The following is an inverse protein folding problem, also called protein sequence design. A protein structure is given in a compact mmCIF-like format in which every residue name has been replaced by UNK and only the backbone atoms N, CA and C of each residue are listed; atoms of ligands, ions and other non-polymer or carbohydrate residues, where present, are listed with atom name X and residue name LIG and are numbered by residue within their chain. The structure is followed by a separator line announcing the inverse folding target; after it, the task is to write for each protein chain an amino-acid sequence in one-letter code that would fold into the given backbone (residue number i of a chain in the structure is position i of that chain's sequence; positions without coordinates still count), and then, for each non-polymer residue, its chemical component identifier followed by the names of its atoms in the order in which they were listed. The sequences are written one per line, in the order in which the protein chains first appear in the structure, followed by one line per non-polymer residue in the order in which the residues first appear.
data_IF_567462447926
#
_entry.id   IF_567462447926
#
_cell.length_a   1.000
_cell.length_b   1.000
_cell.length_c   1.000
_cell.angle_alpha   90.00
_cell.angle_beta   90.00
_cell.angle_gamma   90.00
#
_symmetry.space_group_name_H-M   'P 1'
#
loop_
_entity.id
_entity.type
_entity.pdbx_description
1 polymer ?
#
# COMPACT_ATOMS: atom_id res chain seq x y z
N UNK A 1 -11.61 15.21 15.73
CA UNK A 1 -11.14 14.78 14.60
C UNK A 1 -9.37 15.55 13.99
N UNK A 2 -8.44 15.07 14.67
CA UNK A 2 -7.12 15.75 14.34
C UNK A 2 -7.37 16.03 12.94
N UNK A 3 -6.33 17.02 12.64
CA UNK A 3 -6.11 17.53 11.45
C UNK A 3 -4.41 16.57 10.40
N UNK A 4 -4.92 15.89 9.77
CA UNK A 4 -3.71 15.28 8.92
C UNK A 4 -2.64 15.86 8.90
N UNK A 5 -3.17 17.00 8.63
CA UNK A 5 -2.00 18.32 7.87
C UNK A 5 -1.19 18.45 9.22
N UNK A 6 -1.82 18.90 10.12
CA UNK A 6 -1.08 19.11 11.56
C UNK A 6 -0.01 18.36 12.60
N UNK A 7 -0.75 16.98 11.83
CA UNK A 7 0.12 15.99 12.57
C UNK A 7 1.43 15.82 11.94
N UNK A 8 1.25 15.71 10.45
CA UNK A 8 2.75 15.75 9.59
C UNK A 8 3.46 16.86 9.97
N UNK A 9 2.88 18.03 10.25
CA UNK A 9 3.68 19.30 10.19
C UNK A 9 4.28 18.85 12.05
N UNK A 10 4.04 17.98 12.66
CA UNK A 10 4.17 18.06 14.23
C UNK A 10 5.45 16.88 13.96
N UNK A 11 5.38 15.89 13.17
CA UNK A 11 6.43 14.90 12.98
C UNK A 11 7.45 15.27 12.63
N UNK A 12 7.26 16.43 11.64
CA UNK A 12 8.31 16.67 10.56
C UNK A 12 8.97 17.61 11.94
N UNK A 13 9.21 18.24 13.13
CA UNK A 13 9.61 19.01 13.69
C UNK A 13 10.56 18.33 14.78
N UNK A 14 9.79 16.71 15.13
CA UNK A 14 10.53 15.91 16.25
C UNK A 14 11.65 14.84 15.36
N UNK A 15 11.06 14.34 13.93
CA UNK A 15 11.32 13.38 13.32
C UNK A 15 13.18 13.29 13.20
N UNK A 16 14.28 13.89 13.16
CA UNK A 16 15.51 14.44 13.90
C UNK A 16 15.99 13.95 14.85
N UNK A 17 15.50 14.00 16.03
CA UNK A 17 15.23 14.12 17.18
C UNK A 17 14.50 12.82 17.88
N UNK A 18 13.55 12.48 17.98
CA UNK A 18 12.60 11.44 18.20
C UNK A 18 12.16 11.14 17.13
N UNK A 19 12.80 9.60 16.69
CA UNK A 19 12.36 9.30 15.34
C UNK A 19 11.36 8.50 15.51
N UNK A 20 11.82 7.66 16.96
CA UNK A 20 10.18 6.53 17.08
C UNK A 20 9.13 7.19 17.51
N UNK A 21 8.72 8.72 18.06
CA UNK A 21 7.96 9.58 18.30
C UNK A 21 7.11 10.11 16.79
N UNK A 22 8.13 10.46 16.23
CA UNK A 22 7.32 10.96 14.79
C UNK A 22 6.97 10.06 14.01
N UNK A 23 7.34 9.10 13.80
CA UNK A 23 6.95 7.46 13.04
C UNK A 23 5.24 7.40 13.70
N UNK A 24 5.20 7.58 15.02
CA UNK A 24 3.83 7.28 15.52
C UNK A 24 2.93 8.33 15.06
N UNK A 25 3.44 9.43 15.35
CA UNK A 25 2.49 11.08 14.48
C UNK A 25 2.27 10.45 13.38
N UNK A 26 3.00 9.76 12.17
CA UNK A 26 2.99 10.26 11.02
C UNK A 26 2.11 9.03 10.37
N UNK A 27 2.04 8.20 11.49
CA UNK A 27 0.89 6.59 11.08
C UNK A 27 -0.33 7.30 11.73
N UNK A 28 -0.13 8.05 13.17
CA UNK A 28 -1.79 8.87 13.40
C UNK A 28 -2.24 9.84 11.97
N UNK A 29 -1.26 10.45 11.45
CA UNK A 29 -1.52 11.00 10.45
C UNK A 29 -2.34 10.49 8.87
N UNK A 30 -1.86 9.35 9.04
CA UNK A 30 -2.44 7.98 8.01
C UNK A 30 -3.74 8.16 8.25
N UNK A 31 -4.29 7.36 9.35
CA UNK A 31 -5.43 6.80 10.07
C UNK A 31 -6.50 8.39 10.09
N UNK A 32 -5.83 9.37 9.99
CA UNK A 32 -6.85 10.72 9.68
C UNK A 32 -6.81 10.98 8.79
N UNK A 33 -5.99 11.05 7.71
CA UNK A 33 -6.40 11.25 6.22
C UNK A 33 -7.05 10.59 5.45
N UNK A 34 -6.82 8.86 5.98
CA UNK A 34 -8.27 7.76 5.25
C UNK A 34 -9.35 8.30 6.14
N UNK A 35 -9.36 8.33 7.27
CA UNK A 35 -10.74 8.62 7.70
C UNK A 35 -11.70 9.72 6.90
N UNK A 36 -11.03 10.91 6.87
CA UNK A 36 -10.94 12.36 6.37
C UNK A 36 -11.60 11.73 4.67
N UNK A 37 -10.50 11.11 3.83
CA UNK A 37 -11.02 9.87 2.24
C UNK A 37 -12.25 9.85 2.80
N UNK A 38 -12.71 8.67 3.74
CA UNK A 38 -14.12 8.02 3.30
C UNK A 38 -15.22 8.93 3.70
N UNK A 39 -14.76 9.67 4.26
CA UNK A 39 -15.79 10.45 4.45
C UNK A 39 -15.99 11.35 2.76
N UNK A 40 -15.56 11.50 2.18
CA UNK A 40 -15.82 12.21 0.89
C UNK A 40 -16.36 11.32 -0.11
N UNK A 41 -15.86 9.63 0.45
CA UNK A 41 -16.64 8.72 -0.86
C UNK A 41 -17.76 8.31 -0.68
N UNK A 42 -18.82 9.19 0.04
CA UNK A 42 -20.21 9.26 -0.40
C UNK A 42 -20.48 9.92 -1.66
N UNK A 43 -19.09 10.89 -2.34
CA UNK A 43 -19.47 11.42 -3.78
C UNK A 43 -19.40 10.44 -4.58
N UNK A 44 -19.93 10.69 -5.88
CA UNK A 44 -19.69 9.13 -6.85
C UNK A 44 -18.39 9.95 -7.94
N UNK A 45 -17.94 11.29 -7.89
CA UNK A 45 -17.03 11.35 -8.53
C UNK A 45 -15.42 11.18 -7.63
N UNK A 46 -15.82 11.44 -6.45
CA UNK A 46 -14.66 11.07 -5.19
C UNK A 46 -14.38 9.53 -5.21
N UNK A 47 -15.60 8.65 -5.60
CA UNK A 47 -15.22 7.39 -5.59
C UNK A 47 -14.84 7.06 -6.71
N UNK A 48 -15.12 7.38 -8.05
CA UNK A 48 -14.44 7.25 -9.63
C UNK A 48 -13.58 7.56 -9.44
N UNK A 49 -12.64 8.55 -8.83
CA UNK A 49 -11.56 8.79 -8.83
C UNK A 49 -10.27 8.01 -7.93
N UNK A 50 -10.99 7.34 -6.95
CA UNK A 50 -10.13 6.25 -5.82
C UNK A 50 -10.34 5.12 -6.90
N UNK A 51 -11.60 4.87 -7.39
CA UNK A 51 -11.42 3.47 -8.03
C UNK A 51 -10.71 3.31 -9.40
N UNK A 52 -10.27 4.48 -10.02
CA UNK A 52 -9.50 4.84 -10.71
C UNK A 52 -8.23 4.84 -10.57
N UNK A 53 -7.77 5.43 -9.66
CA UNK A 53 -6.01 5.51 -9.43
C UNK A 53 -5.80 3.98 -8.29
N UNK A 54 -6.95 3.15 -7.99
CA UNK A 54 -6.72 1.28 -7.97
C UNK A 54 -6.37 0.96 -8.62
N UNK A 55 -6.76 1.29 -10.31
CA UNK A 55 -6.67 0.22 -11.08
C UNK A 55 -5.49 1.20 -12.32
N UNK A 56 -5.30 2.12 -11.39
CA UNK A 56 -3.98 2.50 -11.97
C UNK A 56 -2.60 1.55 -10.91
N UNK A 57 -2.45 1.52 -10.15
CA UNK A 57 -1.80 1.05 -8.65
C UNK A 57 -1.85 -0.66 -9.47
N UNK A 58 -2.54 -0.94 -9.70
CA UNK A 58 -2.78 -2.92 -9.99
C UNK A 58 -2.17 -2.88 -11.37
N UNK A 59 -2.68 -1.79 -12.18
CA UNK A 59 -1.76 -2.21 -13.56
C UNK A 59 -0.80 -1.69 -13.32
N UNK A 60 -0.24 -1.13 -12.88
CA UNK A 60 1.63 -0.44 -12.63
C UNK A 60 2.17 -1.88 -11.71
N UNK A 61 1.97 -1.98 -10.67
CA UNK A 61 2.58 -3.45 -10.06
C UNK A 61 2.32 -4.76 -11.07
N UNK A 62 1.40 -4.86 -11.81
CA UNK A 62 1.57 -6.38 -12.95
C UNK A 62 2.68 -6.39 -14.40
N UNK A 63 2.51 -4.79 -14.26
CA UNK A 63 3.70 -4.11 -15.35
C UNK A 63 4.91 -4.92 -14.84
N UNK A 64 5.47 -3.94 -13.53
CA UNK A 64 6.44 -4.43 -12.77
C UNK A 64 6.76 -5.92 -13.16
N UNK A 65 5.98 -6.81 -12.15
CA UNK A 65 5.82 -8.33 -12.37
C UNK A 65 6.03 -8.51 -14.01
N UNK A 66 5.44 -8.56 -14.71
CA UNK A 66 5.57 -8.90 -16.39
C UNK A 66 6.96 -8.87 -16.71
N UNK A 67 7.45 -7.59 -16.33
CA UNK A 67 9.05 -6.89 -16.90
C UNK A 67 9.85 -7.93 -16.22
N UNK A 68 9.61 -8.12 -14.55
CA UNK A 68 10.97 -8.99 -13.80
C UNK A 68 10.63 -10.45 -14.16
N UNK A 69 9.81 -11.00 -14.86
CA UNK A 69 9.12 -12.48 -15.57
C UNK A 69 10.11 -12.59 -16.78
N UNK A 70 10.10 -11.30 -17.79
CA UNK A 70 10.55 -11.20 -19.14
C UNK A 70 11.94 -10.78 -18.93
N UNK A 71 12.56 -9.96 -18.24
CA UNK A 71 14.19 -9.97 -18.03
C UNK A 71 14.52 -11.17 -17.40
N UNK A 72 14.20 -12.05 -16.74
CA UNK A 72 14.29 -13.49 -15.80
C UNK A 72 15.97 -12.87 -15.28
N UNK A 73 16.08 -12.12 -14.05
CA UNK A 73 16.66 -11.81 -13.31
C UNK A 73 17.20 -12.71 -12.49
N UNK A 74 18.32 -13.02 -11.99
CA UNK A 74 18.95 -14.06 -11.02
C UNK A 74 18.23 -13.70 -10.00
N UNK A 75 17.54 -14.83 -9.47
CA UNK A 75 16.70 -14.49 -7.43
C UNK A 75 17.51 -14.45 -6.98
N UNK A 76 17.10 -13.57 -6.22
CA UNK A 76 18.09 -12.89 -5.00
C UNK A 76 19.26 -12.17 -5.82
N UNK A 77 18.85 -11.96 -6.49
CA UNK A 77 20.03 -10.80 -7.20
C UNK A 77 19.58 -9.56 -7.00
N UNK A 78 20.33 -8.17 -7.01
CA UNK A 78 20.22 -6.65 -6.95
C UNK A 78 18.83 -6.36 -7.99
N UNK A 79 18.87 -6.80 -9.10
CA UNK A 79 17.91 -6.21 -10.01
C UNK A 79 16.48 -7.45 -9.83
N UNK A 80 16.10 -8.10 -9.50
CA UNK A 80 15.28 -9.15 -8.74
C UNK A 80 14.49 -8.68 -7.32
N UNK A 81 15.48 -8.35 -6.28
CA UNK A 81 14.85 -7.90 -4.81
C UNK A 81 14.76 -6.22 -5.61
N UNK A 82 15.38 -5.48 -6.27
CA UNK A 82 14.40 -4.21 -6.80
C UNK A 82 13.17 -4.39 -7.24
N UNK A 83 12.67 -5.26 -8.12
CA UNK A 83 11.89 -5.54 -8.99
C UNK A 83 10.46 -5.69 -8.06
N UNK A 84 10.86 -6.76 -7.12
CA UNK A 84 10.29 -7.49 -6.08
C UNK A 84 9.94 -6.56 -5.07
N UNK A 85 10.78 -5.55 -4.67
CA UNK A 85 10.61 -4.38 -3.83
C UNK A 85 9.48 -3.30 -3.98
N UNK A 86 9.50 -3.10 -5.58
CA UNK A 86 9.32 -2.22 -6.24
C UNK A 86 7.48 -2.59 -6.36
N UNK A 87 7.28 -3.41 -6.84
CA UNK A 87 5.86 -4.37 -6.53
C UNK A 87 5.53 -4.84 -5.51
N UNK A 88 6.09 -4.65 -4.47
CA UNK A 88 5.75 -4.89 -2.88
C UNK A 88 4.90 -3.99 -2.42
N UNK A 89 6.00 -2.82 -2.45
CA UNK A 89 5.73 -1.90 -2.02
C UNK A 89 3.90 -1.01 -2.63
N UNK A 90 3.96 -1.24 -3.77
CA UNK A 90 2.86 -0.70 -4.41
C UNK A 90 1.65 -1.32 -4.08
N UNK A 91 1.77 -2.96 -3.78
CA UNK A 91 0.94 -4.25 -3.18
C UNK A 91 0.49 -3.09 -1.41
N UNK A 92 1.29 -3.32 -0.78
CA UNK A 92 1.19 -2.87 0.53
C UNK A 92 0.33 -1.29 0.57
N UNK A 93 0.40 -0.49 -0.69
CA UNK A 93 -0.14 0.72 -0.71
C UNK A 93 -1.82 0.63 -1.41
N UNK A 94 -2.02 -0.29 -1.93
CA UNK A 94 -3.48 -0.95 -1.85
C UNK A 94 -3.84 -1.72 -1.05
N UNK A 95 -3.14 -2.34 -0.36
CA UNK A 95 -3.42 -3.57 0.57
C UNK A 95 -3.81 -2.88 1.96
N UNK A 96 -3.04 -1.70 2.39
CA UNK A 96 -3.04 -1.34 3.95
C UNK A 96 -3.40 0.09 3.75
N UNK A 97 -3.86 1.05 2.84
CA UNK A 97 -3.95 2.39 2.76
C UNK A 97 -5.60 2.17 1.77
N UNK A 98 -5.15 1.59 0.66
CA UNK A 98 -6.72 2.28 -0.41
C UNK A 98 -8.00 0.96 -0.13
N UNK A 99 -7.58 -0.76 0.56
CA UNK A 99 -8.43 -1.38 1.15
C UNK A 99 -9.23 -0.73 2.16
N UNK A 100 -8.38 -0.18 2.90
CA UNK A 100 -8.89 0.38 4.59
C UNK A 100 -10.38 1.57 3.95
N UNK A 101 -10.38 1.71 2.43
CA UNK A 101 -11.70 3.08 1.93
C UNK A 101 -12.80 1.70 1.86
N UNK A 102 -13.86 1.92 2.34
CA UNK A 102 -15.07 1.25 1.70
C UNK A 102 -15.86 1.61 1.49
N UNK A 103 -16.42 0.79 0.38
CA UNK A 103 -17.73 1.66 -0.63
C UNK A 103 -18.97 1.31 0.43
N UNK A 104 -19.32 2.10 1.02
CA UNK A 104 -20.44 2.31 2.35
C UNK A 104 -21.55 2.04 1.45
N UNK A 105 -21.72 2.74 0.01
CA UNK A 105 -22.66 2.85 -0.89
C UNK A 105 -23.22 1.47 -2.02
N UNK A 106 -22.20 0.84 -2.10
CA UNK A 106 -21.93 -0.29 -2.98
C UNK A 106 -22.10 0.62 -4.27
N UNK A 107 -21.73 1.90 -5.05
CA UNK A 107 -21.13 2.23 -6.13
C UNK A 107 -20.33 2.10 -7.26
N UNK A 108 -19.52 1.38 -6.35
CA UNK A 108 -17.97 1.29 -6.91
C UNK A 108 -17.71 -0.34 -6.98
N UNK A 109 -17.04 -1.11 -7.79
CA UNK A 109 -16.24 -2.27 -7.70
C UNK A 109 -14.82 -2.46 -6.70
N UNK A 110 -14.92 -1.63 -5.96
CA UNK A 110 -13.92 -1.21 -4.55
C UNK A 110 -13.59 -2.56 -3.91
N UNK A 111 -14.76 -3.44 -3.58
CA UNK A 111 -14.71 -4.53 -2.81
C UNK A 111 -14.40 -5.78 -3.85
N UNK A 112 -14.90 -5.78 -4.75
CA UNK A 112 -14.08 -7.22 -5.92
C UNK A 112 -12.79 -6.45 -6.15
N UNK A 113 -12.35 -5.73 -6.17
CA UNK A 113 -10.84 -5.13 -6.57
C UNK A 113 -10.18 -5.51 -4.81
N UNK A 114 -10.80 -5.30 -4.01
CA UNK A 114 -9.69 -5.83 -2.22
C UNK A 114 -9.22 -7.22 -2.77
N UNK A 115 -10.22 -8.22 -2.75
CA UNK A 115 -9.86 -9.39 -3.14
C UNK A 115 -9.22 -9.92 -4.01
N UNK A 116 -9.25 -8.74 -5.33
CA UNK A 116 -7.84 -9.24 -6.06
C UNK A 116 -6.89 -8.44 -5.83
N UNK A 117 -6.28 -7.53 -5.10
CA UNK A 117 -5.44 -7.05 -4.23
C UNK A 117 -4.71 -7.79 -3.77
N UNK A 118 -5.61 -8.60 -2.57
CA UNK A 118 -5.12 -9.41 -1.98
C UNK A 118 -4.60 -10.86 -2.27
N UNK A 119 -4.89 -11.70 -3.66
CA UNK A 119 -4.77 -12.03 -3.98
C UNK A 119 -3.00 -11.82 -4.94
N UNK A 120 -3.06 -10.62 -5.44
CA UNK A 120 -1.61 -9.85 -6.16
C UNK A 120 -0.82 -9.87 -4.86
N UNK A 121 -0.76 -9.28 -4.16
CA UNK A 121 -0.14 -9.43 -2.98
C UNK A 121 0.67 -10.49 -2.04
N UNK A 122 -0.20 -11.99 -2.54
CA UNK A 122 -0.13 -13.00 -2.31
C UNK A 122 1.53 -13.89 -2.99
N UNK A 123 1.28 -13.61 -4.27
CA UNK A 123 1.55 -13.38 -5.51
C UNK A 123 3.19 -12.93 -5.47
N UNK A 124 3.36 -11.10 -4.93
CA UNK A 124 4.40 -10.30 -4.56
C UNK A 124 5.20 -11.11 -3.36
N UNK A 125 4.62 -11.49 -1.87
CA UNK A 125 5.06 -11.91 -1.11
C UNK A 125 6.79 -12.89 -1.46
N UNK A 126 5.66 -13.91 -2.63
CA UNK A 126 6.98 -15.08 -3.02
C UNK A 126 7.77 -14.67 -3.51
N UNK A 127 7.52 -13.81 -4.48
CA UNK A 127 8.82 -13.15 -4.76
C UNK A 127 9.68 -11.76 -4.18
N UNK A 128 9.32 -11.27 -3.39
CA UNK A 128 9.58 -10.62 -2.14
C UNK A 128 10.72 -11.47 -0.95
N UNK A 129 9.95 -12.57 -0.32
CA UNK A 129 10.83 -13.96 0.03
C UNK A 129 12.01 -14.60 -1.17
N UNK A 130 11.83 -15.01 -2.03
CA UNK A 130 12.79 -15.43 -3.29
C UNK A 130 13.81 -14.19 -2.88
N UNK A 131 13.46 -13.08 -2.57
CA UNK A 131 14.83 -11.68 -3.07
C UNK A 131 15.27 -11.92 -1.77
N UNK A 132 14.55 -12.94 -0.65
CA UNK A 132 15.96 -12.59 0.55
C UNK A 132 15.42 -11.20 1.06
N UNK A 133 14.20 -10.95 1.00
CA UNK A 133 13.79 -9.20 1.69
C UNK A 133 13.94 -9.46 3.20
N UNK A 134 15.26 -8.84 3.90
CA UNK A 134 14.92 -8.97 5.63
C UNK A 134 14.36 -7.50 6.11
N UNK A 135 13.48 -7.28 5.36
CA UNK A 135 11.87 -6.41 5.83
C UNK A 135 11.31 -6.98 6.44
N UNK A 136 10.32 -6.61 7.82
CA UNK A 136 9.19 -7.20 7.77
C UNK A 136 8.25 -7.21 6.78
N UNK A 137 7.78 -8.67 6.17
CA UNK A 137 6.84 -8.30 5.15
C UNK A 137 5.55 -8.58 5.84
N UNK A 138 4.71 -7.99 5.35
CA UNK A 138 3.12 -8.28 5.54
C UNK A 138 2.52 -8.86 5.24
N UNK A 139 1.26 -9.58 5.43
CA UNK A 139 0.07 -10.27 4.78
C UNK A 139 -0.67 -8.89 4.12
N UNK A 140 -1.95 -9.34 3.43
CA UNK A 140 -2.87 -8.43 2.50
C UNK A 140 -3.54 -7.97 3.48
N UNK A 141 -3.57 -8.38 4.88
CA UNK A 141 -4.19 -7.72 5.88
C UNK A 141 -3.72 -7.05 6.71
N UNK A 142 -1.68 -6.63 6.71
CA UNK A 142 -1.46 -5.65 7.07
C UNK A 142 -0.46 -6.01 8.16
N UNK A 143 -0.39 -7.54 9.04
CA UNK A 143 -0.30 -8.49 10.10
C UNK A 143 0.86 -9.02 9.53
N UNK A 144 2.08 -8.69 10.48
CA UNK A 144 3.55 -9.45 10.36
C UNK A 144 3.30 -10.68 10.09
N UNK A 145 4.07 -11.33 8.55
CA UNK A 145 4.06 -12.92 8.78
C UNK A 145 5.69 -13.27 9.38
N UNK A 146 5.11 -13.53 10.37
CA UNK A 146 6.01 -14.79 11.04
C UNK A 146 6.31 -15.82 10.29
N UNK A 147 8.18 -16.16 9.82
CA UNK A 147 8.09 -17.12 9.49
C UNK A 147 7.77 -18.26 9.94
#
# INVERSE_FOLDING_TARGET
MDDWKSLIDQAMQIETTDTIGAHQIYESAVRAALADSQMLLGDVEAAAIIEAIYGALVAYSQTVMLRMKAEDPEVGGADHAFRAGQAYGVSCILNHLIDRLTDVAGITALGALDDFSDMLHDEIIVQARAAGLTVELLDAKGDILLE
#
